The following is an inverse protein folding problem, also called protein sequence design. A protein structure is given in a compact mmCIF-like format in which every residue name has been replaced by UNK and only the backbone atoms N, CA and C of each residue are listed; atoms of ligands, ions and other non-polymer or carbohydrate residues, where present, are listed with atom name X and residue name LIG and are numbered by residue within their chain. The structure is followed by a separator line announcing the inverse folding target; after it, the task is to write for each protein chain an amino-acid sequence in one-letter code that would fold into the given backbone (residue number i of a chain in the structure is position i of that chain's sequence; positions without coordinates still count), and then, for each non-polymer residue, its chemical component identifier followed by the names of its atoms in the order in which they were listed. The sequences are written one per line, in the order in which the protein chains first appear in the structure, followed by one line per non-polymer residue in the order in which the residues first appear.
data_IF_664870638352
#
_entry.id   IF_664870638352
#
_cell.length_a   1.000
_cell.length_b   1.000
_cell.length_c   1.000
_cell.angle_alpha   90.00
_cell.angle_beta   90.00
_cell.angle_gamma   90.00
#
_symmetry.space_group_name_H-M   'P 1'
#
loop_
_entity.id
_entity.type
_entity.pdbx_description
1 polymer ?
#
# COMPACT_ATOMS: atom_id res chain seq x y z
N UNK A 1 -20.84 -13.59 3.46
CA UNK A 1 -21.51 -12.12 2.57
C UNK A 1 -20.10 -11.26 2.31
N UNK A 2 -20.40 -11.36 0.44
CA UNK A 2 -19.85 -10.02 0.27
C UNK A 2 -18.28 -10.63 0.31
N UNK A 3 -17.93 -11.56 -0.46
CA UNK A 3 -16.68 -12.01 -0.94
C UNK A 3 -15.45 -11.92 -2.36
N UNK A 4 -17.18 -10.51 -2.92
CA UNK A 4 -16.49 -10.33 -4.37
C UNK A 4 -16.62 -9.17 -4.81
N UNK A 5 -14.78 -8.59 -4.65
CA UNK A 5 -14.47 -7.08 -5.51
C UNK A 5 -14.48 -6.28 -3.73
N UNK A 6 -13.74 -6.17 -3.27
CA UNK A 6 -13.22 -5.26 -2.43
C UNK A 6 -11.47 -4.67 -3.89
N UNK A 7 -11.32 -4.12 -3.73
CA UNK A 7 -9.74 -3.06 -4.48
C UNK A 7 -9.00 -4.04 -3.81
N UNK A 8 -8.36 -4.48 -2.97
CA UNK A 8 -7.79 -5.14 -2.29
C UNK A 8 -8.06 -6.39 -2.39
N UNK A 9 -8.13 -7.24 -3.50
CA UNK A 9 -8.52 -8.74 -3.67
C UNK A 9 -7.40 -9.46 -4.21
N UNK A 10 -6.67 -9.67 -3.13
CA UNK A 10 -5.14 -10.19 -2.99
C UNK A 10 -4.61 -11.07 -1.91
N UNK A 11 -3.63 -11.96 -1.84
CA UNK A 11 -3.65 -13.58 -1.08
C UNK A 11 -2.80 -12.85 0.37
N UNK A 12 -2.18 -11.63 0.03
CA UNK A 12 -1.40 -10.68 1.34
C UNK A 12 -2.37 -9.96 2.22
N UNK A 13 -3.49 -9.31 1.05
CA UNK A 13 -4.53 -8.72 1.58
C UNK A 13 -5.04 -9.74 3.18
N UNK A 14 -5.48 -10.72 2.19
CA UNK A 14 -6.35 -11.90 2.92
C UNK A 14 -5.29 -12.26 4.02
N UNK A 15 -4.24 -12.64 4.26
CA UNK A 15 -3.43 -13.17 4.91
C UNK A 15 -3.18 -12.11 6.29
N UNK A 16 -2.84 -10.33 5.58
CA UNK A 16 -3.44 -9.33 6.48
C UNK A 16 -4.55 -9.49 7.75
N UNK A 17 -5.72 -9.35 7.00
CA UNK A 17 -6.96 -9.65 7.29
C UNK A 17 -7.33 -10.95 8.41
N UNK A 18 -6.74 -11.61 8.15
CA UNK A 18 -6.59 -12.80 8.72
C UNK A 18 -6.00 -12.82 10.57
N UNK A 19 -4.66 -12.29 10.20
CA UNK A 19 -4.03 -11.95 11.17
C UNK A 19 -4.80 -11.21 12.36
N UNK A 20 -5.36 -10.40 11.63
CA UNK A 20 -6.08 -9.28 12.58
C UNK A 20 -7.20 -9.80 13.14
N UNK A 21 -8.12 -10.92 12.52
CA UNK A 21 -9.35 -11.48 12.70
C UNK A 21 -8.80 -12.16 14.08
N UNK A 22 -7.74 -13.35 14.04
CA UNK A 22 -7.15 -13.56 15.47
C UNK A 22 -7.12 -12.78 16.64
N UNK A 23 -6.32 -11.17 16.45
CA UNK A 23 -5.80 -10.78 17.52
C UNK A 23 -7.16 -10.05 17.90
N UNK A 24 -7.83 -9.22 17.05
CA UNK A 24 -9.37 -9.11 17.51
C UNK A 24 -10.32 -9.94 18.46
N UNK A 25 -10.21 -10.97 17.97
CA UNK A 25 -10.91 -11.93 19.37
C UNK A 25 -10.05 -12.04 20.29
N UNK A 26 -8.50 -12.34 20.34
CA UNK A 26 -7.69 -12.12 21.88
C UNK A 26 -7.59 -10.84 22.21
N UNK A 27 -8.31 -9.56 21.79
CA UNK A 27 -8.72 -8.30 22.62
C UNK A 27 -10.30 -8.03 22.47
N UNK A 28 -10.36 -9.09 21.99
CA UNK A 28 -12.10 -9.03 22.14
C UNK A 28 -12.45 -7.49 21.88
N UNK A 29 -11.96 -6.80 20.52
CA UNK A 29 -12.12 -5.81 20.09
C UNK A 29 -13.62 -5.83 19.13
N UNK A 30 -14.46 -4.55 19.81
CA UNK A 30 -16.14 -4.91 19.71
C UNK A 30 -16.11 -4.91 17.79
N UNK A 31 -16.73 -5.69 17.47
CA UNK A 31 -17.13 -6.06 16.37
C UNK A 31 -17.62 -5.09 15.40
N UNK A 32 -18.17 -3.70 16.14
CA UNK A 32 -18.35 -2.75 15.56
C UNK A 32 -17.37 -2.17 15.00
N UNK A 33 -16.19 -1.79 15.56
CA UNK A 33 -14.39 -1.13 15.24
C UNK A 33 -13.81 -2.26 14.40
N UNK A 34 -14.13 -3.72 14.30
CA UNK A 34 -13.30 -4.53 13.37
C UNK A 34 -12.90 -3.94 12.15
N UNK A 35 -14.31 -3.78 10.88
CA UNK A 35 -14.04 -3.61 9.82
C UNK A 35 -12.95 -2.55 9.47
N UNK A 36 -13.40 -1.31 10.49
CA UNK A 36 -12.84 -0.43 10.42
C UNK A 36 -11.26 -0.21 10.54
N UNK A 37 -10.46 -1.26 11.35
CA UNK A 37 -9.12 -1.56 11.60
C UNK A 37 -8.92 -2.47 10.76
N UNK A 38 -9.35 -2.94 9.77
CA UNK A 38 -8.71 -3.46 8.70
C UNK A 38 -8.81 -3.40 7.20
N UNK A 39 -10.00 -2.25 6.56
CA UNK A 39 -10.06 -1.68 5.66
C UNK A 39 -9.06 -0.16 5.98
N UNK A 40 -8.20 -0.25 4.75
CA UNK A 40 -7.39 0.94 4.47
C UNK A 40 -8.79 2.28 4.31
N UNK A 41 -7.92 3.68 4.87
CA UNK A 41 -8.77 5.18 5.11
C UNK A 41 -8.74 5.47 3.55
N UNK A 42 -7.84 5.36 2.59
CA UNK A 42 -8.04 6.11 1.78
C UNK A 42 -6.89 4.80 1.00
N UNK A 43 -6.75 4.64 -0.01
CA UNK A 43 -6.28 4.06 -1.37
C UNK A 43 -6.33 4.62 -2.80
N UNK A 44 -5.16 5.11 -3.11
CA UNK A 44 -5.21 5.97 -4.69
C UNK A 44 -4.10 5.09 -5.51
N UNK A 45 -4.18 5.02 -6.83
CA UNK A 45 -4.12 4.37 -7.99
C UNK A 45 -3.45 5.61 -8.85
N UNK A 46 -2.80 5.37 -9.57
CA UNK A 46 -1.98 6.61 -10.39
C UNK A 46 -1.22 6.03 -11.73
N UNK A 47 -1.35 6.51 -13.10
CA UNK A 47 -0.78 5.76 -13.99
C UNK A 47 0.32 7.41 -14.40
N UNK A 48 1.32 6.24 -14.97
CA UNK A 48 2.40 7.04 -14.40
C UNK A 48 3.58 7.10 -16.33
N UNK A 49 3.01 7.85 -17.44
CA UNK A 49 3.55 7.51 -18.41
C UNK A 49 4.97 8.84 -18.33
N UNK A 50 5.93 7.71 -19.08
CA UNK A 50 6.95 8.44 -18.60
C UNK A 50 8.31 8.03 -20.02
N UNK A 51 8.89 9.13 -20.52
CA UNK A 51 9.60 8.97 -21.71
C UNK A 51 10.99 8.43 -21.58
N UNK A 52 11.33 7.80 -22.09
CA UNK A 52 11.91 6.03 -21.65
C UNK A 52 13.69 6.69 -22.66
N UNK A 53 14.94 6.18 -22.24
CA UNK A 53 15.92 6.35 -22.79
C UNK A 53 16.02 6.16 -24.45
N UNK A 54 15.40 5.09 -24.77
CA UNK A 54 15.25 4.52 -26.48
C UNK A 54 14.53 6.02 -27.31
N UNK A 55 13.70 6.99 -26.33
CA UNK A 55 12.97 7.74 -27.06
C UNK A 55 11.00 7.39 -27.56
N UNK A 56 10.79 6.11 -26.55
CA UNK A 56 9.60 5.22 -26.44
C UNK A 56 9.40 5.76 -25.50
N UNK A 57 7.71 5.93 -25.07
CA UNK A 57 6.87 6.09 -23.99
C UNK A 57 6.33 5.12 -23.14
N UNK A 58 6.72 4.40 -22.19
CA UNK A 58 6.25 3.29 -21.37
C UNK A 58 5.36 4.17 -20.36
N UNK A 59 3.74 3.41 -20.01
CA UNK A 59 3.54 3.36 -18.56
C UNK A 59 3.53 2.57 -17.61
N UNK A 60 3.76 3.14 -16.57
CA UNK A 60 3.55 2.61 -15.32
C UNK A 60 2.17 2.60 -14.59
N UNK A 61 2.04 1.81 -13.47
CA UNK A 61 1.13 1.95 -12.81
C UNK A 61 1.61 2.04 -11.28
N UNK A 62 1.00 2.94 -10.31
CA UNK A 62 1.48 3.20 -8.84
C UNK A 62 0.53 3.22 -7.63
N UNK A 63 0.87 3.01 -6.76
CA UNK A 63 -0.58 2.98 -5.78
C UNK A 63 0.48 3.65 -4.69
N UNK A 64 -0.54 4.15 -3.84
CA UNK A 64 -0.62 4.39 -2.53
C UNK A 64 -1.72 4.51 -1.22
N UNK A 65 -1.30 3.86 -0.19
CA UNK A 65 -2.37 3.37 0.52
C UNK A 65 -2.15 3.95 2.00
N UNK A 66 -2.90 4.56 2.30
CA UNK A 66 -3.07 4.74 3.58
C UNK A 66 -4.10 4.07 4.53
N UNK A 67 -3.56 3.44 5.66
CA UNK A 67 -4.30 2.68 6.38
C UNK A 67 -5.06 3.19 7.80
N UNK A 68 -4.30 4.00 8.66
CA UNK A 68 -5.37 4.94 9.52
C UNK A 68 -4.31 5.85 9.59
N UNK A 69 -5.23 6.60 9.97
CA UNK A 69 -5.15 8.28 10.19
C UNK A 69 -5.54 9.12 11.43
N UNK A 70 -5.61 8.63 12.27
CA UNK A 70 -5.92 9.09 13.58
C UNK A 70 -5.33 9.17 14.38
N UNK A 71 -3.77 8.83 14.79
CA UNK A 71 -2.81 8.64 15.41
C UNK A 71 -1.74 10.08 15.05
N UNK A 72 -2.40 10.85 13.50
CA UNK A 72 -1.03 11.25 12.89
C UNK A 72 -1.06 11.26 11.74
N UNK A 73 -0.16 11.79 11.02
CA UNK A 73 0.34 11.57 9.38
C UNK A 73 0.69 10.23 9.40
N UNK A 74 0.29 9.82 8.05
CA UNK A 74 0.66 8.06 7.84
C UNK A 74 2.03 8.10 7.84
N UNK A 75 3.09 7.22 8.11
CA UNK A 75 4.38 6.15 7.42
C UNK A 75 4.36 4.99 7.06
N UNK A 76 5.23 5.08 5.80
CA UNK A 76 5.48 4.14 5.27
C UNK A 76 6.08 4.52 3.60
N UNK A 77 6.78 3.45 3.61
CA UNK A 77 8.12 3.64 2.32
C UNK A 77 7.40 3.27 0.86
N UNK A 78 8.15 3.49 -0.06
CA UNK A 78 7.41 3.33 -1.41
C UNK A 78 8.64 1.88 -2.17
N UNK A 79 7.98 0.74 -2.51
CA UNK A 79 8.77 -0.28 -3.42
C UNK A 79 8.18 -0.13 -4.79
N UNK A 80 8.89 -0.34 -5.84
CA UNK A 80 9.60 -0.81 -6.98
C UNK A 80 9.76 -2.29 -6.76
N UNK A 81 8.72 -2.89 -7.59
CA UNK A 81 8.83 -4.48 -7.73
C UNK A 81 7.83 -4.63 -9.16
N UNK A 82 8.07 -5.72 -10.04
CA UNK A 82 6.99 -5.70 -11.56
C UNK A 82 5.71 -5.86 -10.82
N UNK A 83 5.44 -7.02 -9.77
CA UNK A 83 3.81 -7.30 -9.67
C UNK A 83 3.25 -6.61 -8.36
N UNK A 84 3.55 -5.58 -8.25
CA UNK A 84 3.31 -4.83 -7.05
C UNK A 84 1.89 -4.47 -7.31
N UNK A 85 0.51 -4.84 -6.22
CA UNK A 85 -0.48 -4.92 -6.34
C UNK A 85 -1.18 -3.98 -5.28
N UNK A 86 -2.43 -3.72 -5.63
CA UNK A 86 -3.22 -2.92 -4.67
C UNK A 86 -3.25 -3.22 -3.19
N UNK A 87 -3.80 -4.66 -3.53
CA UNK A 87 -3.94 -5.20 -2.17
C UNK A 87 -2.85 -5.49 -1.65
N UNK A 88 -1.14 -5.91 -2.06
CA UNK A 88 -0.79 -6.45 -1.37
C UNK A 88 -0.02 -4.81 -0.48
N UNK A 89 0.04 -3.66 -1.65
CA UNK A 89 -0.08 -2.44 -1.02
C UNK A 89 -0.65 -1.99 0.33
N UNK A 90 -2.13 -2.44 0.52
CA UNK A 90 -3.17 -2.05 1.41
C UNK A 90 -2.85 -3.30 2.80
N UNK A 91 -2.19 -4.20 2.16
CA UNK A 91 -1.60 -5.01 3.70
C UNK A 91 -0.63 -4.67 4.42
N UNK A 92 0.65 -4.09 3.81
CA UNK A 92 1.90 -3.82 3.85
C UNK A 92 1.20 -2.17 4.88
N UNK A 93 0.33 -1.21 4.28
CA UNK A 93 -0.43 -0.08 4.70
C UNK A 93 -1.04 -0.27 6.26
N UNK A 94 -1.17 -1.33 6.74
CA UNK A 94 -2.30 -2.26 7.52
C UNK A 94 -0.96 -2.77 8.77
N UNK A 95 -0.36 -2.92 8.28
CA UNK A 95 1.15 -3.55 9.21
C UNK A 95 2.24 -2.20 9.56
N UNK A 96 2.08 -1.55 8.28
CA UNK A 96 2.72 -0.21 8.96
C UNK A 96 1.57 0.36 10.52
N UNK A 97 0.93 0.57 10.24
CA UNK A 97 0.12 0.72 11.65
C UNK A 97 0.39 0.46 12.34
N UNK A 98 0.54 -1.15 12.71
CA UNK A 98 0.69 -2.40 13.66
C UNK A 98 2.02 -1.73 14.20
N UNK A 99 3.11 -1.69 13.15
CA UNK A 99 4.27 -1.51 13.89
C UNK A 99 4.94 -0.52 14.48
N UNK A 100 4.18 0.87 14.00
CA UNK A 100 3.73 2.56 14.36
C UNK A 100 3.40 1.54 15.81
N UNK A 101 1.88 1.66 16.35
CA UNK A 101 1.84 1.27 17.47
C UNK A 101 2.12 0.83 18.73
N UNK A 102 3.04 -0.52 17.57
CA UNK A 102 4.04 -1.28 18.81
C UNK A 102 4.99 -0.56 19.01
N UNK A 103 5.69 0.36 18.36
CA UNK A 103 6.76 1.08 19.00
C UNK A 103 6.72 2.65 19.10
N UNK A 104 4.92 2.82 19.94
CA UNK A 104 4.77 3.96 20.18
C UNK A 104 5.13 5.43 19.74
N UNK A 105 5.35 5.26 18.29
CA UNK A 105 4.76 6.64 17.20
C UNK A 105 3.49 7.15 16.75
N UNK A 106 3.25 8.42 16.76
CA UNK A 106 2.52 8.93 16.20
C UNK A 106 1.97 8.89 15.14
N UNK A 107 2.06 7.92 14.47
CA UNK A 107 1.81 7.43 12.78
C UNK A 107 0.74 6.58 12.43
N UNK A 108 0.02 6.90 11.43
CA UNK A 108 -0.59 6.12 10.94
C UNK A 108 -0.15 5.07 10.27
N UNK A 109 -0.37 3.89 9.53
CA UNK A 109 0.19 2.89 8.33
C UNK A 109 0.06 3.52 7.07
N UNK A 110 1.50 3.67 6.10
CA UNK A 110 1.11 3.99 4.82
C UNK A 110 1.78 2.60 4.05
N UNK A 111 1.75 2.75 2.51
CA UNK A 111 2.43 2.08 1.94
C UNK A 111 2.42 2.24 0.70
N UNK A 112 3.13 2.85 -0.10
CA UNK A 112 3.10 3.02 -1.64
C UNK A 112 4.08 2.45 -2.10
N UNK A 113 4.15 2.16 -4.15
CA UNK A 113 5.09 2.02 -4.81
C UNK A 113 4.81 1.71 -6.46
N UNK A 114 5.43 1.20 -6.88
CA UNK A 114 4.94 1.48 -8.72
C UNK A 114 5.71 -0.01 -8.68
N UNK A 115 4.92 -0.44 -9.72
CA UNK A 115 4.85 -1.99 -10.83
C UNK A 115 6.21 -1.44 -11.78
N UNK A 116 7.11 -1.79 -11.14
CA UNK A 116 8.20 -2.07 -12.27
C UNK A 116 9.26 -2.19 -12.09
N UNK A 117 10.32 -3.11 -12.85
CA UNK A 117 11.18 -3.67 -12.51
C UNK A 117 12.56 -2.60 -12.42
N UNK A 118 13.17 -2.35 -11.62
CA UNK A 118 13.93 -1.42 -11.34
C UNK A 118 15.43 -1.49 -12.01
N UNK A 119 16.02 -3.01 -12.17
CA UNK A 119 16.65 -3.74 -12.64
C UNK A 119 17.21 -3.38 -14.16
N UNK A 120 16.03 -3.30 -14.74
CA UNK A 120 15.49 -3.52 -16.51
C UNK A 120 15.22 -1.51 -16.34
N UNK A 121 16.02 -0.98 -15.76
CA UNK A 121 15.55 0.78 -15.94
C UNK A 121 17.14 1.49 -15.91
N UNK A 122 17.23 2.47 -16.77
CA UNK A 122 18.21 3.25 -16.54
C UNK A 122 18.20 4.12 -15.40
N UNK A 123 19.54 4.43 -14.93
CA UNK A 123 19.50 5.45 -13.98
C UNK A 123 18.19 6.85 -13.74
N UNK A 124 18.20 7.36 -15.28
CA UNK A 124 17.32 8.60 -16.31
C UNK A 124 15.81 8.31 -15.79
N UNK A 125 15.54 6.93 -16.36
CA UNK A 125 14.23 6.09 -16.09
C UNK A 125 13.65 6.58 -15.01
N UNK A 126 14.37 5.88 -14.14
CA UNK A 126 14.05 5.81 -12.69
C UNK A 126 13.93 6.80 -11.98
N UNK A 127 14.90 7.91 -11.91
CA UNK A 127 14.74 9.27 -11.71
C UNK A 127 13.45 9.55 -12.27
N UNK A 128 13.05 9.54 -13.71
CA UNK A 128 11.80 10.00 -14.38
C UNK A 128 10.09 9.27 -13.80
N UNK A 129 10.79 7.81 -13.67
CA UNK A 129 9.34 7.13 -12.90
C UNK A 129 9.26 7.64 -11.10
N UNK A 130 10.32 7.75 -10.73
CA UNK A 130 10.28 8.36 -9.42
C UNK A 130 9.57 9.85 -9.44
N UNK A 131 9.90 10.98 -10.05
CA UNK A 131 9.58 12.25 -9.79
C UNK A 131 7.83 12.09 -10.57
N UNK A 132 7.82 10.84 -11.68
CA UNK A 132 6.19 10.92 -11.84
C UNK A 132 5.02 10.91 -10.65
N UNK A 133 5.87 9.74 -10.10
CA UNK A 133 4.96 9.11 -9.31
C UNK A 133 4.71 10.36 -7.69
N UNK A 134 5.57 11.03 -7.83
CA UNK A 134 5.00 12.09 -6.91
C UNK A 134 4.56 13.30 -7.00
N UNK A 135 4.38 13.35 -8.05
CA UNK A 135 3.35 15.00 -8.54
C UNK A 135 1.84 14.64 -8.28
#
# INVERSE_FOLDING_TARGET
MSSGLTIYDDDIFRMACEQFRVIADYLQIDPNHRERLMLPKRAVAVTLPVHMDDGTTQTFQGYRVQHHLTLGPTKGGTRFAPDLSMGETAALAMWMSWKCALAGLPYGGAKGGIACDPTKLSRNELEAVSRRYMQ
#
